data_IF_272865820039
#
_entry.id   IF_272865820039
#
_cell.length_a   1.000
_cell.length_b   1.000
_cell.length_c   1.000
_cell.angle_alpha   90.00
_cell.angle_beta   90.00
_cell.angle_gamma   90.00
#
_symmetry.space_group_name_H-M   'P 1'
#
loop_
_entity.id
_entity.type
_entity.pdbx_description
1 polymer ?
#
# COMPACT_ATOMS: atom_id res chain seq x y z
N UNK A 1 -10.94 4.07 -23.24
CA UNK A 1 -11.83 4.79 -21.74
C UNK A 1 -10.82 5.68 -21.01
N UNK A 2 -11.69 6.98 -20.54
CA UNK A 2 -10.79 7.79 -20.20
C UNK A 2 -9.86 7.71 -19.02
N UNK A 3 -8.58 8.56 -18.78
CA UNK A 3 -8.00 8.07 -18.27
C UNK A 3 -8.22 9.15 -17.21
N UNK A 4 -7.62 9.00 -16.00
CA UNK A 4 -8.01 10.15 -14.86
C UNK A 4 -6.28 9.82 -13.94
N UNK A 5 -6.25 11.10 -13.24
CA UNK A 5 -4.67 11.39 -13.03
C UNK A 5 -4.32 11.97 -11.56
N UNK A 6 -4.11 11.16 -10.31
CA UNK A 6 -4.12 11.22 -8.58
C UNK A 6 -3.03 11.14 -8.50
N UNK A 7 -2.53 11.91 -7.29
CA UNK A 7 -1.60 12.20 -6.32
C UNK A 7 -1.39 11.58 -5.25
N UNK A 8 -0.96 10.31 -5.10
CA UNK A 8 -1.27 9.15 -3.84
C UNK A 8 0.09 8.96 -3.59
N UNK A 9 0.18 8.66 -1.48
CA UNK A 9 1.37 7.99 -1.27
C UNK A 9 0.86 7.13 -1.19
N UNK A 10 2.24 6.10 -1.44
CA UNK A 10 2.23 4.60 -1.55
C UNK A 10 3.23 4.60 -0.17
N UNK A 11 2.30 3.96 0.94
CA UNK A 11 3.15 3.41 2.27
C UNK A 11 3.47 1.91 1.98
N UNK A 12 4.53 1.26 2.66
CA UNK A 12 4.91 -0.24 2.67
C UNK A 12 4.07 -0.24 3.98
N UNK A 13 3.75 -1.41 4.31
CA UNK A 13 2.88 -1.72 5.41
C UNK A 13 3.98 -2.42 6.97
N UNK A 14 4.74 -2.82 6.44
CA UNK A 14 6.09 -3.01 7.38
C UNK A 14 6.81 -1.67 7.52
N UNK A 15 6.72 -0.39 7.16
CA UNK A 15 7.57 0.99 7.18
C UNK A 15 7.72 1.01 8.51
N UNK A 16 8.51 1.28 9.33
CA UNK A 16 9.12 1.55 10.74
C UNK A 16 8.85 -0.18 11.65
N UNK A 17 9.01 -1.38 11.11
CA UNK A 17 9.28 -2.12 11.45
C UNK A 17 11.11 -2.77 12.40
N UNK A 18 11.84 -1.50 11.62
CA UNK A 18 12.87 -1.70 12.62
C UNK A 18 13.04 -0.77 14.00
N UNK A 19 11.77 -0.52 13.62
CA UNK A 19 11.60 0.43 15.47
C UNK A 19 10.94 0.05 16.55
N UNK A 20 10.37 -1.70 16.20
CA UNK A 20 9.40 -2.22 17.47
C UNK A 20 10.53 -2.72 17.95
N UNK A 21 10.12 -2.81 19.54
CA UNK A 21 10.70 -3.58 20.90
C UNK A 21 9.44 -4.56 20.90
N UNK A 22 10.26 -5.72 20.87
CA UNK A 22 11.43 -6.69 20.72
C UNK A 22 11.27 -6.80 18.95
N UNK A 23 12.72 -6.51 18.29
CA UNK A 23 12.43 -6.71 16.72
C UNK A 23 11.76 -7.53 16.30
N UNK A 24 10.84 -7.53 15.46
CA UNK A 24 10.46 -8.46 14.54
C UNK A 24 10.83 -8.82 13.37
N UNK A 25 10.37 -10.29 12.90
CA UNK A 25 10.84 -10.75 11.36
C UNK A 25 10.16 -10.09 10.63
N UNK A 26 11.20 -10.14 8.88
CA UNK A 26 10.81 -9.87 8.05
C UNK A 26 11.65 -8.27 7.65
N UNK A 27 11.62 -7.77 6.75
CA UNK A 27 12.56 -6.52 6.07
C UNK A 27 12.61 -5.61 7.33
N UNK A 28 13.93 -5.09 7.42
CA UNK A 28 13.98 -4.13 8.81
C UNK A 28 13.92 -2.69 8.00
N UNK A 29 13.22 -2.43 7.84
CA UNK A 29 12.63 -0.86 7.33
C UNK A 29 12.47 -0.04 8.48
N UNK A 30 13.59 0.86 8.19
CA UNK A 30 13.40 2.20 9.10
C UNK A 30 12.54 3.16 8.41
N UNK A 31 12.30 4.57 8.65
CA UNK A 31 11.05 5.17 8.11
C UNK A 31 10.88 5.62 7.05
N UNK A 32 11.88 4.92 6.07
CA UNK A 32 11.64 5.43 4.28
C UNK A 32 10.92 4.65 3.36
N UNK A 33 9.92 3.84 3.91
CA UNK A 33 9.34 3.02 3.44
C UNK A 33 7.68 3.49 2.80
N UNK A 34 8.39 4.72 2.41
CA UNK A 34 7.31 5.70 1.95
C UNK A 34 7.43 6.38 0.22
N UNK A 35 6.29 6.61 -0.20
CA UNK A 35 6.85 7.77 -1.63
C UNK A 35 5.30 8.15 -1.89
N UNK A 36 5.54 9.20 -2.57
CA UNK A 36 4.16 10.24 -3.49
C UNK A 36 4.69 10.08 -4.88
N UNK A 37 3.76 10.25 -5.55
CA UNK A 37 3.60 10.66 -7.10
C UNK A 37 2.63 10.63 -7.55
N UNK A 38 2.42 11.09 -9.02
CA UNK A 38 1.52 11.40 -9.85
C UNK A 38 0.98 9.77 -10.66
N UNK A 39 0.32 9.42 -10.62
CA UNK A 39 -0.58 7.96 -10.86
C UNK A 39 -1.28 8.56 -12.65
N UNK A 40 -0.89 7.91 -13.39
CA UNK A 40 -2.36 8.54 -14.79
C UNK A 40 -2.59 6.65 -15.21
N UNK A 41 -3.69 6.82 -15.55
CA UNK A 41 -4.13 5.42 -15.26
C UNK A 41 -5.77 5.38 -16.17
N UNK A 42 -6.47 4.60 -16.16
CA UNK A 42 -7.68 4.23 -16.25
C UNK A 42 -8.65 3.72 -14.94
N UNK A 43 -9.30 4.24 -14.41
CA UNK A 43 -10.59 4.09 -13.50
C UNK A 43 -10.74 2.45 -13.87
N UNK A 44 -10.87 1.48 -12.69
CA UNK A 44 -10.98 -0.08 -12.36
C UNK A 44 -12.71 -0.36 -13.00
N UNK A 45 -13.33 0.77 -12.30
CA UNK A 45 -14.70 1.10 -11.92
C UNK A 45 -15.09 0.69 -13.90
N UNK A 46 -14.62 1.30 -14.58
CA UNK A 46 -14.95 1.61 -15.65
C UNK A 46 -14.78 0.15 -16.59
N UNK A 47 -13.35 -0.99 -16.11
CA UNK A 47 -13.28 -1.87 -16.92
C UNK A 47 -14.21 -3.21 -16.03
N UNK A 48 -14.63 -3.13 -14.80
CA UNK A 48 -15.37 -3.78 -13.95
C UNK A 48 -16.62 -3.52 -14.23
N UNK A 49 -17.40 -2.14 -14.84
CA UNK A 49 -18.75 -1.98 -15.42
C UNK A 49 -19.27 -2.56 -17.47
N UNK A 50 -17.64 -2.57 -17.90
CA UNK A 50 -17.57 -3.15 -19.44
C UNK A 50 -17.82 -4.90 -19.26
N UNK A 51 -17.41 -5.56 -17.71
CA UNK A 51 -17.68 -6.66 -17.46
C UNK A 51 -18.55 -7.36 -17.09
N UNK A 52 -19.74 -6.39 -17.06
CA UNK A 52 -20.94 -7.05 -16.08
C UNK A 52 -20.85 -7.15 -15.04
N UNK A 53 -20.44 -7.18 -14.03
CA UNK A 53 -20.21 -8.01 -12.95
C UNK A 53 -21.46 -7.87 -12.09
N UNK A 54 -22.06 -9.18 -11.78
CA UNK A 54 -23.13 -9.02 -10.80
C UNK A 54 -22.93 -9.06 -9.66
N UNK A 55 -23.21 -8.98 -8.27
CA UNK A 55 -23.84 -9.59 -6.84
C UNK A 55 -22.29 -9.37 -6.08
N UNK A 56 -22.18 -9.54 -5.05
CA UNK A 56 -21.19 -9.68 -3.79
C UNK A 56 -19.99 -9.92 -4.57
N UNK A 57 -18.85 -9.58 -5.01
CA UNK A 57 -17.72 -10.27 -5.80
C UNK A 57 -17.12 -9.56 -4.73
N UNK A 58 -15.68 -10.32 -5.01
CA UNK A 58 -14.03 -10.15 -4.44
C UNK A 58 -13.85 -9.65 -5.96
N UNK A 59 -12.64 -8.65 -5.82
CA UNK A 59 -11.71 -8.62 -6.74
C UNK A 59 -10.35 -8.99 -6.54
N UNK A 60 -9.87 -10.24 -7.51
CA UNK A 60 -8.95 -10.64 -7.24
C UNK A 60 -7.64 -9.97 -8.89
N UNK A 61 -6.33 -9.67 -7.67
CA UNK A 61 -5.34 -9.06 -8.58
C UNK A 61 -4.09 -9.94 -8.80
N UNK A 62 -3.75 -10.48 -9.98
CA UNK A 62 -2.44 -11.28 -9.86
C UNK A 62 -1.40 -10.78 -10.60
N UNK A 63 -0.30 -10.22 -9.98
CA UNK A 63 0.65 -9.70 -10.82
C UNK A 63 1.47 -10.92 -11.52
N UNK A 64 2.30 -10.39 -12.63
CA UNK A 64 3.23 -11.58 -13.67
C UNK A 64 4.77 -12.13 -12.43
N UNK A 65 4.73 -11.45 -11.39
CA UNK A 65 5.83 -11.89 -10.57
C UNK A 65 5.27 -13.32 -9.87
N UNK A 66 6.45 -13.92 -9.19
CA UNK A 66 6.36 -15.03 -8.85
C UNK A 66 7.35 -15.51 -8.00
N UNK A 67 7.36 -15.89 -6.97
CA UNK A 67 8.51 -16.55 -6.58
C UNK A 67 8.26 -18.04 -5.10
N UNK A 68 8.87 -18.33 -4.43
CA UNK A 68 8.82 -19.54 -3.46
C UNK A 68 8.57 -18.80 -2.30
N UNK A 69 8.24 -19.58 -1.27
CA UNK A 69 8.24 -19.29 0.21
C UNK A 69 8.77 -20.69 1.03
N UNK A 70 9.52 -20.04 1.91
CA UNK A 70 10.21 -20.93 3.24
C UNK A 70 9.09 -22.21 3.51
N UNK A 71 7.54 -21.21 4.07
CA UNK A 71 7.14 -22.16 4.67
C UNK A 71 5.94 -23.13 4.22
N UNK A 72 6.74 -22.91 2.09
CA UNK A 72 5.25 -23.68 1.59
C UNK A 72 6.25 -23.91 0.59
N UNK A 73 6.33 -24.99 0.03
CA UNK A 73 6.92 -25.67 -1.31
C UNK A 73 6.11 -26.15 -2.38
N UNK A 74 6.05 -24.73 -3.39
CA UNK A 74 5.09 -24.19 -4.15
C UNK A 74 5.32 -22.57 -4.62
N UNK A 75 5.40 -22.92 -5.92
CA UNK A 75 5.56 -21.21 -6.65
C UNK A 75 3.98 -20.09 -6.97
N UNK A 76 4.46 -19.25 -5.71
CA UNK A 76 3.20 -18.41 -5.48
C UNK A 76 3.38 -17.08 -6.72
N UNK A 77 2.08 -16.96 -7.33
CA UNK A 77 2.21 -15.27 -8.05
C UNK A 77 2.20 -14.81 -7.20
N UNK A 78 2.30 -13.18 -7.14
CA UNK A 78 1.61 -12.44 -6.34
C UNK A 78 0.42 -11.57 -6.32
N UNK A 79 -0.84 -12.18 -5.61
CA UNK A 79 -2.45 -11.81 -5.13
C UNK A 79 -2.27 -11.32 -4.37
N UNK A 80 -3.56 -10.14 -4.68
CA UNK A 80 -3.96 -9.44 -3.48
C UNK A 80 -5.62 -9.22 -4.06
N UNK A 81 -6.31 -8.90 -2.77
CA UNK A 81 -7.45 -8.86 -3.14
C UNK A 81 -8.43 -7.43 -3.24
N UNK A 82 -9.45 -7.13 -3.45
CA UNK A 82 -9.91 -6.00 -2.92
C UNK A 82 -11.66 -6.41 -2.79
N UNK A 83 -12.58 -5.68 -1.63
CA UNK A 83 -13.88 -6.08 -1.69
C UNK A 83 -14.43 -5.31 -2.98
N UNK A 84 -15.60 -5.54 -3.24
CA UNK A 84 -16.00 -4.58 -4.34
C UNK A 84 -16.56 -3.26 -4.30
N UNK A 85 -16.94 -2.46 -3.51
CA UNK A 85 -17.07 -0.88 -3.41
C UNK A 85 -15.36 -0.24 -2.88
N UNK A 86 -14.05 -0.99 -2.46
CA UNK A 86 -12.79 -0.94 -2.60
C UNK A 86 -12.53 -0.77 -4.61
N UNK A 87 -13.00 -1.90 -4.85
CA UNK A 87 -12.66 -2.11 -6.65
C UNK A 87 -13.10 -0.72 -7.29
N UNK A 88 -14.48 -0.72 -7.04
CA UNK A 88 -15.57 0.50 -7.72
C UNK A 88 -15.27 1.68 -7.53
N UNK A 89 -14.46 1.94 -6.48
CA UNK A 89 -14.44 3.33 -6.08
C UNK A 89 -13.34 4.15 -7.14
N UNK A 90 -13.25 5.50 -7.55
CA UNK A 90 -13.61 6.03 -8.83
C UNK A 90 -11.67 6.20 -8.84
N UNK A 91 -11.21 6.24 -7.37
CA UNK A 91 -9.99 6.72 -7.23
C UNK A 91 -9.16 5.58 -7.56
N UNK A 92 -9.77 4.04 -7.39
CA UNK A 92 -9.17 2.90 -7.81
C UNK A 92 -8.48 2.74 -9.23
N UNK A 93 -7.71 2.85 -9.32
CA UNK A 93 -7.05 2.63 -10.95
C UNK A 93 -5.87 1.67 -11.39
N UNK A 94 -6.36 1.19 -12.74
CA UNK A 94 -5.15 0.43 -12.83
C UNK A 94 -4.25 2.05 -13.75
N UNK A 95 -3.10 2.13 -13.77
CA UNK A 95 -1.96 2.80 -13.70
C UNK A 95 -0.77 2.39 -14.75
N UNK A 96 -0.76 3.11 -15.54
CA UNK A 96 0.09 2.63 -17.06
C UNK A 96 1.47 3.72 -17.23
N UNK A 97 0.96 5.46 -16.20
CA UNK A 97 2.47 6.47 -16.07
C UNK A 97 2.76 6.35 -14.41
N UNK A 98 3.62 6.76 -14.68
CA UNK A 98 3.66 7.69 -13.39
C UNK A 98 4.74 9.00 -13.39
N UNK A 99 4.60 10.34 -12.46
CA UNK A 99 5.07 11.64 -13.14
C UNK A 99 5.11 12.02 -14.78
N UNK A 100 4.03 11.77 -15.19
CA UNK A 100 4.13 11.84 -16.49
C UNK A 100 4.87 11.16 -17.58
N UNK A 101 5.65 10.13 -17.29
CA UNK A 101 6.18 9.21 -17.70
C UNK A 101 5.68 7.85 -17.98
N UNK A 102 6.01 6.84 -19.04
CA UNK A 102 5.73 5.43 -19.19
C UNK A 102 5.59 4.73 -17.38
N UNK A 103 4.99 3.98 -17.01
CA UNK A 103 5.77 3.10 -15.60
C UNK A 103 6.98 2.52 -15.87
N UNK A 104 8.33 2.96 -15.10
CA UNK A 104 9.43 2.03 -15.24
C UNK A 104 9.33 0.61 -14.89
N UNK A 105 9.72 -0.68 -15.11
CA UNK A 105 9.74 -2.42 -14.82
C UNK A 105 9.51 -1.89 -13.78
N UNK A 106 10.47 -1.59 -12.68
CA UNK A 106 10.56 -1.39 -11.04
C UNK A 106 9.43 -1.42 -10.57
N UNK A 107 8.71 -0.53 -11.10
CA UNK A 107 7.70 0.10 -10.74
C UNK A 107 6.21 -0.44 -11.32
N UNK A 108 6.61 -1.29 -11.94
CA UNK A 108 5.42 -2.44 -12.64
C UNK A 108 4.75 -2.12 -14.10
N UNK A 109 5.88 -1.59 -14.75
CA UNK A 109 5.64 -1.49 -16.30
C UNK A 109 5.04 -2.94 -16.87
N UNK A 110 3.67 -2.90 -17.61
CA UNK A 110 3.32 -1.49 -18.73
C UNK A 110 1.57 -1.75 -17.63
N UNK A 111 1.42 -2.32 -16.49
CA UNK A 111 0.10 -1.84 -15.85
C UNK A 111 0.47 -2.16 -14.42
N UNK A 112 -0.14 -1.50 -13.13
CA UNK A 112 -0.24 -1.78 -12.38
C UNK A 112 -0.97 -1.16 -11.61
N UNK A 113 -1.99 -2.09 -10.45
CA UNK A 113 -3.02 -1.24 -9.81
C UNK A 113 -2.62 -0.38 -8.80
N UNK A 114 -3.30 0.83 -8.76
CA UNK A 114 -3.32 2.17 -7.42
C UNK A 114 -4.64 2.09 -6.80
N UNK A 115 -4.32 1.51 -5.71
CA UNK A 115 -5.73 1.53 -4.37
C UNK A 115 -5.20 2.41 -3.56
N UNK A 116 -5.44 3.95 -3.90
CA UNK A 116 -5.62 4.96 -2.73
C UNK A 116 -6.01 4.37 -1.37
N UNK A 117 -5.24 5.17 -0.52
CA UNK A 117 -5.54 5.44 0.90
C UNK A 117 -5.02 4.05 1.62
N UNK A 118 -5.12 2.80 1.04
CA UNK A 118 -4.89 1.15 1.38
C UNK A 118 -2.97 1.30 1.37
N UNK A 119 -2.32 0.13 1.98
CA UNK A 119 -1.29 0.15 2.43
C UNK A 119 -0.42 -0.27 0.92
N UNK A 120 0.55 0.07 0.35
CA UNK A 120 0.77 -0.37 -0.83
C UNK A 120 1.11 -1.87 -1.38
N UNK A 121 1.05 -2.88 -0.70
CA UNK A 121 1.18 -3.94 -0.99
C UNK A 121 -0.76 -4.33 -1.83
N UNK A 122 -1.43 -3.62 -1.11
CA UNK A 122 -3.26 -3.98 -1.79
C UNK A 122 -2.28 -3.23 -3.67
N UNK A 123 -1.11 -2.48 -3.73
CA UNK A 123 -1.13 -1.90 -5.31
C UNK A 123 0.00 -2.93 -6.05
N UNK A 124 -0.70 -4.02 -7.02
CA UNK A 124 -0.47 -5.17 -7.41
C UNK A 124 0.53 -4.17 -8.69
N UNK A 125 1.79 -4.89 -8.67
CA UNK A 125 2.47 -4.23 -9.84
C UNK A 125 2.71 -5.32 -10.88
N UNK A 126 2.71 -4.90 -12.00
CA UNK A 126 2.78 -6.53 -13.17
C UNK A 126 1.87 -7.01 -13.98
N UNK A 127 0.39 -6.11 -13.57
CA UNK A 127 -0.78 -6.50 -13.75
C UNK A 127 -0.79 -7.52 -14.51
N UNK A 128 -1.51 -8.19 -14.13
CA UNK A 128 -1.61 -9.88 -15.21
C UNK A 128 -2.86 -10.05 -15.81
N UNK A 129 -3.68 -10.30 -14.22
CA UNK A 129 -5.17 -11.23 -14.46
C UNK A 129 -6.22 -9.95 -12.91
N UNK A 130 -6.97 -10.01 -13.90
CA UNK A 130 -8.23 -9.48 -12.50
C UNK A 130 -9.23 -10.26 -13.09
N UNK A 131 -9.57 -11.06 -11.55
CA UNK A 131 -10.48 -12.03 -11.39
C UNK A 131 -11.70 -11.86 -10.70
N UNK A 132 -12.82 -11.78 -10.72
CA UNK A 132 -13.85 -11.43 -9.90
C UNK A 132 -14.62 -13.18 -9.14
N UNK A 133 -14.51 -12.88 -8.16
CA UNK A 133 -15.21 -13.80 -7.65
C UNK A 133 -16.18 -14.01 -6.71
N UNK A 134 -17.30 -14.89 -6.36
CA UNK A 134 -17.70 -14.77 -5.16
C UNK A 134 -17.40 -15.38 -4.04
N UNK A 135 -16.38 -15.64 -3.54
CA UNK A 135 -15.98 -16.55 -2.77
C UNK A 135 -14.47 -15.92 -1.87
N UNK A 136 -14.41 -15.58 -0.84
CA UNK A 136 -13.19 -15.14 -0.20
C UNK A 136 -11.96 -15.78 -1.06
N UNK A 137 -10.93 -14.39 -1.21
CA UNK A 137 -9.65 -14.97 -1.47
C UNK A 137 -8.76 -15.05 0.00
N UNK A 138 -7.98 -16.21 -0.27
CA UNK A 138 -6.95 -16.62 0.93
C UNK A 138 -5.85 -16.92 0.19
N UNK A 139 -5.15 -16.22 -0.58
CA UNK A 139 -3.97 -16.81 -0.58
C UNK A 139 -2.85 -15.83 0.08
N UNK A 140 -1.79 -16.41 0.30
CA UNK A 140 -0.39 -15.96 1.26
C UNK A 140 -0.54 -14.64 1.46
N UNK A 141 -0.35 -14.27 0.88
CA UNK A 141 0.02 -12.51 1.20
C UNK A 141 -1.16 -11.77 1.18
N UNK A 142 -2.59 -12.35 1.38
CA UNK A 142 -4.22 -11.81 1.79
C UNK A 142 -3.86 -12.19 3.20
N UNK A 143 -4.17 -13.58 3.45
CA UNK A 143 -4.38 -14.26 4.49
C UNK A 143 -3.27 -14.62 5.57
N UNK A 144 -2.10 -14.59 5.39
CA UNK A 144 -0.59 -14.58 6.00
C UNK A 144 -0.01 -13.94 6.62
N UNK A 145 0.72 -12.93 5.48
CA UNK A 145 1.66 -11.93 5.74
C UNK A 145 1.18 -10.81 6.29
N UNK A 146 0.31 -10.17 5.37
CA UNK A 146 -0.27 -8.49 5.38
C UNK A 146 -1.36 -8.99 6.41
N UNK A 147 -1.52 -9.44 7.65
CA UNK A 147 -2.57 -8.89 8.50
C UNK A 147 -2.75 -8.57 9.88
N UNK A 148 -3.57 -8.67 10.47
CA UNK A 148 -3.38 -7.61 12.63
C UNK A 148 -3.82 -9.20 12.58
N UNK A 149 -2.97 -9.15 13.47
CA UNK A 149 -3.15 -9.92 15.15
C UNK A 149 -3.82 -9.44 16.20
N UNK A 150 -5.21 -9.13 16.28
CA UNK A 150 -5.80 -8.23 17.60
C UNK A 150 -5.23 -9.12 18.91
N UNK A 151 -4.93 -10.62 18.58
CA UNK A 151 -4.62 -11.02 19.97
C UNK A 151 -3.41 -11.88 19.97
N UNK A 152 -2.31 -11.48 20.67
CA UNK A 152 -1.00 -12.19 20.50
C UNK A 152 -0.23 -13.53 20.66
N UNK A 153 -1.79 -14.49 21.17
CA UNK A 153 -1.15 -16.03 21.21
C UNK A 153 -2.10 -16.89 20.43
N UNK A 154 -3.48 -16.22 19.77
CA UNK A 154 -3.51 -16.57 18.79
C UNK A 154 -4.12 -16.01 17.29
N UNK A 155 -5.52 -16.89 16.52
CA UNK A 155 -5.14 -16.32 15.40
C UNK A 155 -6.84 -15.81 15.67
N UNK A 156 -7.36 -15.45 16.44
CA UNK A 156 -8.83 -14.70 16.71
C UNK A 156 -8.98 -13.69 16.30
N UNK A 157 -9.94 -13.07 15.33
CA UNK A 157 -9.96 -11.84 14.98
C UNK A 157 -9.04 -11.42 14.29
N UNK A 158 -8.05 -12.23 13.59
CA UNK A 158 -7.33 -11.61 12.43
C UNK A 158 -7.59 -11.10 11.13
N UNK A 159 -7.19 -9.78 10.73
CA UNK A 159 -7.73 -9.23 9.84
C UNK A 159 -6.59 -8.99 8.56
N UNK A 160 -6.80 -9.58 7.22
CA UNK A 160 -6.34 -8.57 6.36
C UNK A 160 -5.55 -7.02 6.66
N UNK A 161 -4.69 -6.46 5.94
CA UNK A 161 -4.18 -5.14 6.73
C UNK A 161 -4.91 -4.48 5.21
N UNK A 162 -5.46 -3.26 5.38
CA UNK A 162 -5.87 -2.59 4.61
C UNK A 162 -5.47 -1.29 4.58
N UNK A 163 -6.56 -0.38 5.03
CA UNK A 163 -6.17 1.37 5.17
C UNK A 163 -5.05 1.92 6.04
N UNK A 164 -4.24 2.94 5.47
CA UNK A 164 -2.97 3.26 6.13
C UNK A 164 -3.33 4.06 7.21
N UNK A 165 -2.90 3.95 8.78
CA UNK A 165 -3.09 4.48 9.58
C UNK A 165 -2.62 5.85 9.22
N UNK A 166 -2.66 7.17 10.52
CA UNK A 166 -2.05 8.28 10.28
C UNK A 166 -0.76 7.83 10.74
N UNK A 167 0.66 8.42 10.16
CA UNK A 167 1.30 8.85 10.23
C UNK A 167 2.38 10.32 9.64
N UNK A 168 3.54 10.28 10.18
CA UNK A 168 4.62 11.39 10.04
C UNK A 168 5.65 10.99 9.99
N UNK A 169 6.64 11.61 9.88
CA UNK A 169 8.14 11.81 9.99
C UNK A 169 8.51 13.26 9.43
N UNK A 170 9.43 13.25 10.39
CA UNK A 170 10.80 14.54 10.47
C UNK A 170 11.64 14.05 9.39
N UNK A 171 11.99 15.09 8.20
CA UNK A 171 12.66 14.86 7.00
C UNK A 171 14.21 15.38 7.40
N UNK A 172 13.94 16.65 8.52
CA UNK A 172 15.18 17.31 8.74
C UNK A 172 14.60 18.08 10.59
N UNK A 173 15.60 18.36 10.90
CA UNK A 173 17.05 17.73 11.01
C UNK A 173 16.85 16.14 11.29
N UNK A 174 18.04 15.66 10.73
CA UNK A 174 18.63 14.42 10.42
C UNK A 174 18.71 13.70 11.93
N UNK A 175 18.69 12.36 12.35
CA UNK A 175 19.00 12.01 13.66
C UNK A 175 20.62 12.16 13.51
N UNK A 176 20.92 12.52 14.66
CA UNK A 176 22.68 13.34 14.70
C UNK A 176 23.22 14.30 13.95
N UNK A 177 22.74 15.07 12.96
CA UNK A 177 23.18 15.72 12.55
C UNK A 177 23.48 16.89 13.51
N UNK A 178 24.79 17.45 12.54
CA UNK A 178 25.16 19.01 13.28
C UNK A 178 24.90 20.15 13.18
N UNK A 179 23.87 20.97 14.00
CA UNK A 179 24.26 21.98 13.65
C UNK A 179 24.29 23.45 13.82
N UNK A 180 24.39 24.80 13.45
CA UNK A 180 25.06 25.68 14.26
C UNK A 180 23.92 26.02 15.39
N UNK A 181 24.28 26.76 16.69
CA UNK A 181 23.52 27.37 17.75
C UNK A 181 22.62 28.19 17.02
N UNK A 182 21.37 28.56 17.29
CA UNK A 182 19.97 28.92 16.48
C UNK A 182 18.71 28.47 16.17
N UNK A 183 17.97 29.28 15.42
CA UNK A 183 16.89 28.46 14.92
C UNK A 183 16.84 27.38 13.98
N UNK A 184 16.88 26.50 14.22
CA UNK A 184 16.35 25.46 13.54
C UNK A 184 14.58 24.87 12.83
N UNK A 185 14.55 25.23 11.29
CA UNK A 185 13.89 24.39 10.73
C UNK A 185 13.44 23.27 10.90
N UNK A 186 12.16 22.66 11.07
CA UNK A 186 11.77 21.69 11.29
C UNK A 186 10.80 20.76 10.21
N UNK A 187 11.12 20.29 9.41
CA UNK A 187 10.42 19.48 8.06
C UNK A 187 10.27 18.15 8.14
N UNK A 188 8.83 17.73 7.41
CA UNK A 188 8.27 16.65 7.67
C UNK A 188 6.97 16.46 6.77
N UNK A 189 6.84 15.28 6.63
CA UNK A 189 5.32 14.72 5.78
C UNK A 189 4.83 14.00 6.61
N UNK A 190 3.25 14.12 6.46
CA UNK A 190 2.08 13.98 7.26
C UNK A 190 1.29 13.12 6.39
N UNK A 191 0.51 11.72 6.46
CA UNK A 191 -0.20 11.41 5.76
C UNK A 191 -1.31 10.33 6.64
N UNK A 192 -2.33 9.83 5.86
CA UNK A 192 -3.33 9.03 6.52
C UNK A 192 -3.99 8.43 5.39
N UNK A 193 -4.50 6.98 5.59
CA UNK A 193 -5.55 6.44 4.55
C UNK A 193 -7.01 6.57 4.98
N UNK A 194 -7.57 7.31 6.17
CA UNK A 194 -8.46 8.03 6.45
C UNK A 194 -8.72 9.26 6.87
N UNK A 195 -9.29 10.17 6.20
CA UNK A 195 -10.17 11.76 6.18
C UNK A 195 -8.71 11.62 5.65
N UNK A 196 -8.38 13.33 6.42
CA UNK A 196 -7.11 14.88 6.15
C UNK A 196 -6.51 14.62 7.34
N UNK A 197 -5.27 15.09 6.91
CA UNK A 197 -4.49 15.80 7.65
C UNK A 197 -5.15 17.16 8.47
N UNK A 198 -5.43 17.23 9.93
CA UNK A 198 -5.96 18.35 10.80
C UNK A 198 -4.88 19.14 11.26
N UNK A 199 -3.73 18.03 11.53
CA UNK A 199 -2.98 18.83 12.79
C UNK A 199 -1.16 18.26 12.47
N UNK A 200 -0.63 18.84 13.06
CA UNK A 200 0.46 18.05 13.00
C UNK A 200 1.28 18.65 14.13
N UNK A 201 2.15 18.46 15.14
CA UNK A 201 2.60 18.93 16.75
C UNK A 201 3.63 18.27 16.56
N UNK A 202 4.92 19.04 17.26
CA UNK A 202 6.57 18.72 17.41
C UNK A 202 6.61 19.33 18.48
N UNK A 203 7.24 18.49 19.08
CA UNK A 203 8.36 18.47 20.62
C UNK A 203 9.66 18.25 20.21
N UNK A 204 10.23 19.13 21.60
CA UNK A 204 11.67 18.64 21.69
C UNK A 204 11.81 19.05 22.85
N UNK A 205 11.34 18.19 23.68
CA UNK A 205 11.36 17.71 25.35
C UNK A 205 11.03 15.98 25.25
N UNK A 206 10.51 15.17 24.33
CA UNK A 206 10.12 14.32 24.54
C UNK A 206 8.76 13.52 24.44
N UNK A 207 7.87 14.80 24.41
CA UNK A 207 6.32 14.84 24.49
C UNK A 207 5.95 16.05 24.55
#
# INVERSE_FOLDING_TARGET
>A
MPSTTLIDPLEYAGNQRAKFPPPTFGEQWESGAISQGKWTGIPLKDILTLAKIHRKAEVIFIGADAGTRDDMNSLFYYARSLPLHKAMHPDTIIAYEYNGSPLPLKRGFPFRLIVPQWYAMASVKWLKYIIVTDQPFTGPFQSIDYVYYPHPNNDEGKMPITTMNVNSLIQFPLPYSLHRVGTISVTGIAWTGEGVIQKVEVSVDNG
#
